data_IF_990572095381
#
_entry.id   IF_990572095381
#
_cell.length_a   1.000
_cell.length_b   1.000
_cell.length_c   1.000
_cell.angle_alpha   90.00
_cell.angle_beta   90.00
_cell.angle_gamma   90.00
#
_symmetry.space_group_name_H-M   'P 1'
#
loop_
_entity.id
_entity.type
_entity.pdbx_description
1 polymer ?
#
# COMPACT_ATOMS: atom_id res chain seq x y z
N UNK A 1 43.77 -47.66 -0.44
CA UNK A 1 43.01 -48.71 -1.46
C UNK A 1 43.21 -48.50 -2.40
N UNK A 2 43.54 -49.36 -3.99
CA UNK A 2 43.28 -48.54 -5.41
C UNK A 2 42.13 -48.87 -6.20
N UNK A 3 42.13 -48.04 -7.46
CA UNK A 3 41.08 -47.73 -8.45
C UNK A 3 39.80 -48.31 -8.27
N UNK A 4 39.42 -47.52 -9.10
CA UNK A 4 38.06 -47.38 -10.22
C UNK A 4 37.94 -46.88 -10.39
N UNK A 5 37.71 -45.50 -11.68
CA UNK A 5 37.52 -45.40 -13.24
C UNK A 5 37.00 -46.72 -13.47
N UNK A 6 35.81 -45.17 -14.25
CA UNK A 6 35.30 -45.85 -15.17
C UNK A 6 34.61 -44.50 -15.83
N UNK A 7 35.07 -44.14 -16.81
CA UNK A 7 34.54 -43.82 -17.97
C UNK A 7 33.10 -42.90 -18.84
N UNK A 8 33.48 -42.49 -19.68
CA UNK A 8 32.87 -41.46 -20.43
C UNK A 8 31.50 -41.91 -20.87
N UNK A 9 30.28 -41.02 -20.75
CA UNK A 9 29.29 -40.61 -21.94
C UNK A 9 29.15 -39.51 -22.22
N UNK A 10 29.57 -39.38 -23.55
CA UNK A 10 29.33 -38.33 -24.83
C UNK A 10 27.94 -38.31 -24.65
N UNK A 11 26.69 -37.66 -24.68
CA UNK A 11 25.78 -37.84 -25.58
C UNK A 11 25.33 -36.69 -25.71
N UNK A 12 26.07 -36.16 -27.03
CA UNK A 12 26.00 -34.71 -27.63
C UNK A 12 23.99 -34.69 -27.61
N UNK A 13 23.59 -34.23 -27.40
CA UNK A 13 22.03 -33.72 -27.79
C UNK A 13 21.67 -32.38 -28.25
N UNK A 14 22.11 -32.52 -29.88
CA UNK A 14 22.33 -31.45 -30.76
C UNK A 14 20.91 -31.12 -30.80
N UNK A 15 20.20 -29.86 -30.11
CA UNK A 15 18.47 -29.69 -30.36
C UNK A 15 18.63 -28.39 -31.74
N UNK A 16 18.14 -28.59 -32.61
CA UNK A 16 17.93 -28.43 -34.22
C UNK A 16 17.17 -26.87 -34.04
N UNK A 17 18.07 -25.56 -34.87
CA UNK A 17 17.47 -24.70 -35.04
C UNK A 17 16.29 -24.38 -35.57
N UNK A 18 15.33 -24.31 -35.18
CA UNK A 18 13.62 -24.35 -35.68
C UNK A 18 13.40 -22.97 -35.89
N UNK A 19 13.78 -22.27 -36.85
CA UNK A 19 13.03 -20.28 -37.08
C UNK A 19 11.72 -20.39 -37.03
N UNK A 20 10.89 -19.68 -36.02
CA UNK A 20 9.68 -19.35 -35.93
C UNK A 20 9.40 -17.57 -36.68
N UNK A 21 8.70 -18.23 -37.49
CA UNK A 21 8.12 -16.83 -38.12
C UNK A 21 6.29 -17.51 -38.51
N UNK A 22 5.67 -16.82 -37.41
CA UNK A 22 4.63 -16.76 -36.79
C UNK A 22 4.19 -15.35 -36.69
N UNK A 23 4.54 -14.48 -37.79
CA UNK A 23 3.84 -13.23 -38.20
C UNK A 23 2.10 -13.04 -37.83
N UNK A 24 1.81 -13.51 -37.09
CA UNK A 24 0.35 -12.67 -36.49
C UNK A 24 0.60 -11.26 -36.27
N UNK A 25 0.65 -10.23 -37.15
CA UNK A 25 0.68 -8.95 -36.77
C UNK A 25 -0.37 -8.39 -36.10
N UNK A 26 -1.07 -9.28 -35.24
CA UNK A 26 -1.72 -8.76 -34.31
C UNK A 26 -1.19 -7.58 -33.08
N UNK A 27 -1.57 -6.22 -33.39
CA UNK A 27 -1.27 -5.28 -32.93
C UNK A 27 -1.34 -5.74 -30.99
N UNK A 28 -0.35 -5.49 -30.12
CA UNK A 28 -0.37 -5.69 -28.94
C UNK A 28 -1.72 -4.88 -28.27
N UNK A 29 -2.46 -5.20 -27.52
CA UNK A 29 -3.76 -4.53 -27.46
C UNK A 29 -3.24 -3.27 -26.46
N UNK A 30 -2.94 -2.10 -27.03
CA UNK A 30 -3.13 -0.93 -26.28
C UNK A 30 -2.20 -1.10 -25.21
N UNK A 31 -1.54 -0.91 -24.70
CA UNK A 31 -0.67 -0.51 -23.02
C UNK A 31 -1.78 -0.02 -22.35
N UNK A 32 -2.57 -0.71 -21.94
CA UNK A 32 -3.21 0.13 -20.61
C UNK A 32 -3.01 1.35 -19.84
N UNK A 33 -3.10 2.64 -20.54
CA UNK A 33 -2.31 3.41 -20.45
C UNK A 33 -1.80 3.67 -18.82
N UNK A 34 -0.97 3.89 -18.91
CA UNK A 34 0.08 3.96 -17.55
C UNK A 34 -0.26 5.46 -16.58
N UNK A 35 -1.57 5.03 -16.05
CA UNK A 35 -2.16 6.22 -15.41
C UNK A 35 -2.60 7.42 -15.97
N UNK A 36 -3.87 7.62 -17.04
CA UNK A 36 -4.56 8.64 -17.28
C UNK A 36 -4.88 8.82 -15.62
N UNK A 37 -4.32 10.34 -15.12
CA UNK A 37 -5.30 10.35 -13.56
C UNK A 37 -6.61 10.29 -13.79
N UNK A 38 -7.46 9.14 -13.23
CA UNK A 38 -8.89 9.14 -13.23
C UNK A 38 -9.42 9.62 -12.20
N UNK A 39 -8.35 10.64 -11.76
CA UNK A 39 -8.39 11.45 -9.95
C UNK A 39 -8.76 12.41 -10.49
N UNK A 40 -8.41 13.06 -11.51
CA UNK A 40 -8.32 15.25 -11.73
C UNK A 40 -10.07 15.68 -10.97
N UNK A 41 -10.48 14.82 -12.13
CA UNK A 41 -11.95 15.61 -11.36
C UNK A 41 -12.64 15.04 -10.01
N UNK A 42 -12.42 14.28 -9.44
CA UNK A 42 -12.98 13.74 -8.25
C UNK A 42 -12.31 14.42 -7.18
N UNK A 43 -10.53 14.76 -7.46
CA UNK A 43 -9.69 16.02 -6.51
C UNK A 43 -10.50 17.11 -6.48
N UNK A 44 -10.66 17.62 -7.53
CA UNK A 44 -11.03 18.61 -8.19
C UNK A 44 -12.70 19.20 -7.16
N UNK A 45 -13.18 18.07 -7.10
CA UNK A 45 -14.69 18.42 -6.43
C UNK A 45 -14.33 18.60 -4.91
N UNK A 46 -13.31 18.29 -4.07
CA UNK A 46 -12.96 17.99 -2.86
C UNK A 46 -11.70 19.24 -2.64
N UNK A 47 -11.43 19.63 -3.55
CA UNK A 47 -10.71 21.20 -3.24
C UNK A 47 -11.53 22.20 -3.52
N UNK A 48 -13.07 22.32 -3.28
CA UNK A 48 -13.97 23.12 -3.21
C UNK A 48 -14.10 23.77 -1.44
N UNK A 49 -13.49 22.44 -0.35
CA UNK A 49 -13.60 22.62 0.36
C UNK A 49 -12.52 23.74 1.20
N UNK A 50 -13.04 24.58 1.29
CA UNK A 50 -12.36 25.59 2.42
C UNK A 50 -11.98 24.55 3.69
N UNK A 51 -10.53 24.77 3.30
CA UNK A 51 -9.53 24.27 4.57
C UNK A 51 -9.62 24.80 6.03
N UNK A 52 -10.66 24.15 6.98
CA UNK A 52 -11.09 24.95 8.42
C UNK A 52 -9.49 24.71 9.40
N UNK A 53 -9.52 25.93 9.97
CA UNK A 53 -8.26 26.08 10.96
C UNK A 53 -8.88 24.25 11.39
N UNK A 54 -7.84 23.70 12.40
CA UNK A 54 -8.05 22.32 12.46
C UNK A 54 -8.10 22.68 13.86
N UNK A 55 -9.63 22.14 14.34
CA UNK A 55 -10.62 21.85 15.35
C UNK A 55 -10.07 20.95 16.64
N UNK A 56 -9.97 20.92 17.54
CA UNK A 56 -9.82 20.03 18.35
C UNK A 56 -10.18 18.27 18.32
N UNK A 57 -9.22 17.66 18.42
CA UNK A 57 -9.28 16.40 18.13
C UNK A 57 -10.71 15.63 18.88
N UNK A 58 -11.56 15.47 17.93
CA UNK A 58 -12.78 14.75 18.10
C UNK A 58 -12.85 13.74 17.52
N UNK A 59 -13.87 12.42 18.30
CA UNK A 59 -13.79 11.29 18.68
C UNK A 59 -12.56 10.38 19.26
N UNK A 60 -12.96 9.00 19.11
CA UNK A 60 -11.76 8.29 20.06
C UNK A 60 -10.29 7.77 18.58
N UNK A 61 -9.15 7.74 19.87
CA UNK A 61 -8.11 7.42 18.74
C UNK A 61 -7.76 6.11 19.40
N UNK A 62 -8.65 5.01 19.34
CA UNK A 62 -7.95 3.63 19.93
C UNK A 62 -7.17 3.24 18.09
N UNK A 63 -6.86 2.05 18.14
CA UNK A 63 -6.50 1.19 16.93
C UNK A 63 -7.89 0.60 16.42
N UNK A 64 -8.63 0.14 17.64
CA UNK A 64 -10.51 0.03 17.11
C UNK A 64 -11.08 0.67 16.24
N UNK A 65 -10.84 1.91 16.75
CA UNK A 65 -11.74 2.91 16.23
C UNK A 65 -10.93 3.83 15.22
N UNK A 66 -10.15 3.45 14.80
CA UNK A 66 -8.84 3.70 13.62
C UNK A 66 -9.48 2.74 12.51
N UNK A 67 -9.18 2.00 13.01
CA UNK A 67 -9.54 0.91 11.40
C UNK A 67 -11.22 0.31 11.28
N UNK A 68 -12.64 0.93 12.51
CA UNK A 68 -13.92 0.80 12.18
C UNK A 68 -13.83 2.08 11.19
N UNK A 69 -13.49 3.46 11.38
CA UNK A 69 -13.41 4.76 10.25
C UNK A 69 -12.36 4.91 9.55
N UNK A 70 -11.45 4.50 9.78
CA UNK A 70 -10.36 4.37 8.57
C UNK A 70 -9.77 3.46 7.82
N UNK A 71 -9.55 2.55 8.77
CA UNK A 71 -8.41 1.50 7.45
C UNK A 71 -9.09 0.08 7.63
N UNK A 72 -10.18 -0.27 8.25
CA UNK A 72 -10.89 -1.51 8.11
C UNK A 72 -12.05 -1.34 6.93
N UNK A 73 -12.31 -2.56 6.47
CA UNK A 73 -13.24 -2.96 4.93
C UNK A 73 -14.23 -2.06 4.87
N UNK A 74 -14.83 -1.11 5.29
CA UNK A 74 -16.06 -0.02 4.92
C UNK A 74 -15.18 1.59 5.42
N UNK A 75 -14.06 1.03 5.52
CA UNK A 75 -13.24 2.98 6.30
C UNK A 75 -12.78 3.57 5.21
N UNK A 76 -12.79 4.67 5.95
CA UNK A 76 -12.50 5.53 4.85
C UNK A 76 -11.26 5.48 3.37
N UNK A 77 -10.10 5.03 4.19
CA UNK A 77 -8.86 4.73 3.71
C UNK A 77 -9.01 3.17 3.69
N UNK A 78 -9.75 2.31 3.57
CA UNK A 78 -9.95 0.66 3.31
C UNK A 78 -9.38 0.81 2.46
N UNK A 79 -7.95 -0.51 2.58
CA UNK A 79 -7.02 -1.27 2.09
C UNK A 79 -7.74 -2.36 1.73
N UNK A 80 -8.48 -2.88 1.87
CA UNK A 80 -9.28 -4.16 2.10
C UNK A 80 -10.30 -4.16 0.67
N UNK A 81 -9.70 -5.35 -0.01
CA UNK A 81 -11.33 -5.98 -1.08
C UNK A 81 -11.16 -5.27 -2.18
N UNK A 82 -10.68 -4.20 -2.56
CA UNK A 82 -11.41 -3.62 -4.12
C UNK A 82 -10.48 -4.28 -5.19
N UNK A 83 -9.42 -5.62 -4.35
CA UNK A 83 -8.17 -6.14 -5.70
C UNK A 83 -7.31 -5.58 -6.04
N UNK A 84 -7.07 -3.72 -6.64
CA UNK A 84 -6.06 -3.33 -7.08
C UNK A 84 -4.93 -2.96 -6.42
N UNK A 85 -4.99 -2.99 -5.05
CA UNK A 85 -3.60 -2.88 -4.56
C UNK A 85 -3.35 -3.06 -3.56
N UNK A 86 -4.44 -3.93 -2.89
CA UNK A 86 -4.12 -4.56 -1.30
C UNK A 86 -5.25 -5.65 -1.19
N UNK A 87 -5.26 -6.60 -2.46
CA UNK A 87 -6.45 -7.74 -2.47
C UNK A 87 -6.35 -8.77 -1.59
N UNK A 88 -7.02 -10.10 -1.36
CA UNK A 88 -7.45 -10.75 -0.57
C UNK A 88 -5.83 -11.23 -0.55
N UNK A 89 -5.33 -11.94 0.58
CA UNK A 89 -3.70 -12.66 0.61
C UNK A 89 -3.54 -13.54 -0.12
N UNK A 90 -4.95 -14.07 -1.13
CA UNK A 90 -4.28 -15.03 -2.18
C UNK A 90 -4.31 -14.52 -3.26
N UNK A 91 -4.84 -13.04 -3.77
CA UNK A 91 -4.73 -12.34 -4.91
C UNK A 91 -3.49 -11.36 -5.41
N UNK A 92 -3.16 -11.74 -6.67
CA UNK A 92 -2.38 -10.49 -7.44
C UNK A 92 -2.52 -9.52 -7.11
N UNK A 93 -1.24 -8.61 -6.63
CA UNK A 93 -0.89 -7.48 -6.31
C UNK A 93 -0.47 -7.38 -4.58
N UNK A 94 -1.49 -8.28 -3.92
CA UNK A 94 -1.02 -7.86 -2.24
C UNK A 94 0.39 -8.37 -1.58
N UNK A 95 0.97 -9.66 -2.65
CA UNK A 95 2.59 -10.11 -1.93
C UNK A 95 3.28 -8.63 -2.52
N UNK A 96 3.05 -8.06 -3.70
CA UNK A 96 4.34 -7.23 -3.75
C UNK A 96 4.05 -5.50 -2.75
N UNK A 97 2.72 -5.84 -2.42
CA UNK A 97 2.56 -4.52 -0.79
C UNK A 97 3.25 -4.93 0.42
N UNK A 98 3.15 -6.28 0.68
CA UNK A 98 3.46 -6.90 2.36
C UNK A 98 2.79 -6.17 3.01
N UNK A 99 1.71 -5.80 3.00
CA UNK A 99 0.76 -5.11 4.27
C UNK A 99 -1.00 -5.76 3.63
N UNK A 100 -1.29 -6.06 4.52
CA UNK A 100 -2.20 -6.84 4.48
C UNK A 100 -3.64 -6.69 5.43
N UNK A 101 -4.63 -6.34 5.42
CA UNK A 101 -5.78 -5.74 6.37
C UNK A 101 -6.78 -6.79 5.99
N UNK A 102 -6.69 -8.00 6.34
CA UNK A 102 -7.93 -8.91 6.24
C UNK A 102 -8.85 -9.33 7.66
N UNK A 103 -8.52 -8.71 8.82
CA UNK A 103 -8.67 -8.43 9.81
C UNK A 103 -8.10 -7.26 10.60
N UNK A 104 -9.14 -6.59 12.02
CA UNK A 104 -8.52 -5.94 12.62
C UNK A 104 -6.91 -5.98 13.21
N UNK A 105 -6.78 -7.41 13.55
CA UNK A 105 -5.37 -7.69 14.49
C UNK A 105 -3.97 -7.73 13.25
N UNK A 106 -4.51 -8.58 11.87
CA UNK A 106 -3.89 -8.37 10.60
C UNK A 106 -3.41 -7.05 10.36
N UNK A 107 -4.62 -5.96 10.35
CA UNK A 107 -4.01 -4.75 9.81
C UNK A 107 -3.26 -4.17 10.53
N UNK A 108 -2.68 -4.20 12.16
CA UNK A 108 -2.54 -3.39 13.29
C UNK A 108 -1.27 -4.00 13.22
N UNK A 109 -1.12 -5.19 12.91
CA UNK A 109 0.32 -6.19 12.37
C UNK A 109 1.25 -5.63 11.15
N UNK A 110 0.28 -6.07 10.39
CA UNK A 110 0.68 -5.09 9.00
C UNK A 110 0.97 -3.46 9.02
N UNK A 111 0.83 -3.19 9.14
CA UNK A 111 0.84 -1.47 9.89
C UNK A 111 2.37 -0.99 10.85
N UNK A 112 2.40 -2.03 11.62
CA UNK A 112 3.67 -1.88 12.68
C UNK A 112 4.78 -2.96 12.41
N UNK A 113 4.71 -3.93 11.11
CA UNK A 113 5.47 -5.04 10.31
C UNK A 113 6.94 -4.43 9.39
N UNK A 114 8.03 -4.97 9.91
CA UNK A 114 9.24 -4.17 8.83
C UNK A 114 8.79 -4.82 7.45
N UNK A 115 7.59 -5.67 7.23
CA UNK A 115 7.56 -6.15 5.77
C UNK A 115 7.25 -4.81 5.18
N UNK A 116 7.68 -4.15 4.20
CA UNK A 116 7.50 -3.32 3.57
C UNK A 116 8.37 -3.18 2.08
N UNK A 117 8.28 -2.75 0.69
CA UNK A 117 8.81 -3.04 -0.82
C UNK A 117 10.02 -2.28 -0.54
N UNK A 118 11.17 -1.28 0.66
CA UNK A 118 12.44 -1.33 0.77
C UNK A 118 13.44 -1.65 1.30
N UNK A 119 14.39 -1.63 0.88
CA UNK A 119 15.61 -2.11 1.85
C UNK A 119 16.02 -1.87 2.82
N UNK A 120 14.97 -0.97 3.68
CA UNK A 120 15.11 0.25 4.60
C UNK A 120 14.70 -0.88 5.63
N UNK A 121 14.13 -1.02 6.63
CA UNK A 121 13.21 -1.48 7.97
C UNK A 121 11.67 -0.44 7.66
N UNK A 122 10.80 -0.54 6.82
CA UNK A 122 9.79 -0.06 6.78
C UNK A 122 8.60 -0.09 7.12
N UNK A 123 8.51 -0.21 8.46
CA UNK A 123 7.59 0.12 9.45
C UNK A 123 6.55 1.46 9.05
N UNK A 124 4.85 0.79 8.63
CA UNK A 124 4.72 2.66 8.28
C UNK A 124 4.59 3.28 9.67
N UNK A 125 4.44 2.60 10.84
CA UNK A 125 4.57 3.34 12.44
C UNK A 125 5.39 2.40 13.26
N UNK A 126 5.95 2.97 13.88
CA UNK A 126 7.35 2.29 14.04
C UNK A 126 7.08 3.26 15.62
N UNK A 127 7.99 2.78 16.40
CA UNK A 127 8.16 3.11 18.39
C UNK A 127 8.94 4.51 18.24
N UNK A 128 9.63 5.03 16.91
CA UNK A 128 10.57 5.90 16.90
C UNK A 128 9.57 7.28 16.52
N UNK A 129 8.38 6.78 15.97
CA UNK A 129 7.53 7.91 15.53
C UNK A 129 6.51 8.45 16.66
N UNK A 130 6.46 7.73 17.85
CA UNK A 130 5.75 8.19 19.31
C UNK A 130 6.55 10.17 19.43
N UNK A 131 7.52 10.31 19.25
CA UNK A 131 8.20 11.58 19.43
C UNK A 131 7.58 12.81 17.95
N UNK A 132 7.63 12.07 17.08
CA UNK A 132 6.69 12.80 15.93
C UNK A 132 5.93 11.95 15.37
N UNK A 133 5.06 12.32 15.53
CA UNK A 133 3.71 11.32 14.80
C UNK A 133 3.65 11.82 13.30
N UNK A 134 3.89 12.92 13.06
CA UNK A 134 4.00 13.60 11.55
C UNK A 134 4.72 12.65 10.59
N UNK A 135 5.84 12.10 11.37
CA UNK A 135 6.85 11.69 10.55
C UNK A 135 6.94 10.39 10.14
N UNK A 136 5.43 9.48 10.99
CA UNK A 136 5.62 8.13 10.09
C UNK A 136 5.52 8.14 8.36
N UNK A 137 5.91 6.69 8.41
CA UNK A 137 6.17 6.92 6.75
C UNK A 137 4.36 6.71 6.48
N UNK A 138 3.67 6.18 7.25
CA UNK A 138 2.10 6.17 7.35
C UNK A 138 1.91 7.66 6.06
N UNK A 139 2.02 8.56 6.81
CA UNK A 139 1.65 9.47 6.41
C UNK A 139 2.00 9.96 4.79
N UNK A 140 3.00 9.53 3.97
CA UNK A 140 3.77 9.31 2.85
C UNK A 140 2.77 8.68 2.03
N UNK A 141 1.96 7.33 2.35
CA UNK A 141 1.14 7.00 1.97
C UNK A 141 -0.46 7.13 1.67
N UNK A 142 -1.10 7.49 2.96
CA UNK A 142 -2.38 8.01 2.79
C UNK A 142 -2.51 9.16 2.09
N UNK A 143 -3.89 9.38 1.60
CA UNK A 143 -4.03 10.72 0.97
C UNK A 143 -4.51 11.44 1.93
N UNK A 144 -4.00 12.39 2.49
CA UNK A 144 -4.26 13.54 3.32
C UNK A 144 -4.03 15.31 3.26
N UNK A 145 -5.03 15.56 3.72
CA UNK A 145 -4.99 17.31 3.75
C UNK A 145 -4.03 18.10 4.67
N UNK A 146 -3.01 18.77 4.54
CA UNK A 146 -2.08 19.04 4.67
C UNK A 146 -2.29 20.66 5.36
N UNK A 147 -1.46 21.30 6.41
CA UNK A 147 -1.60 22.66 6.80
C UNK A 147 -1.99 23.33 6.39
N UNK A 148 -1.21 23.28 4.79
CA UNK A 148 -1.11 24.50 3.15
C UNK A 148 -2.36 23.80 2.76
N UNK A 149 -3.26 22.82 2.61
CA UNK A 149 -4.65 22.52 2.28
C UNK A 149 -3.81 21.63 1.50
N UNK A 150 -2.79 21.57 0.81
CA UNK A 150 -2.38 20.62 -0.39
C UNK A 150 -2.80 19.52 0.26
N UNK A 151 -2.87 18.16 -0.89
CA UNK A 151 -2.96 16.78 -0.58
C UNK A 151 -1.45 15.99 -0.46
N UNK A 152 -1.40 15.23 0.27
CA UNK A 152 -0.29 14.24 0.15
C UNK A 152 -0.58 12.98 0.14
N UNK A 153 0.49 12.36 -0.28
CA UNK A 153 -0.13 10.77 -0.61
C UNK A 153 -0.53 10.46 -1.99
N UNK A 154 -0.07 8.67 -2.19
CA UNK A 154 -0.34 8.13 -3.18
C UNK A 154 -1.26 7.13 -3.08
N UNK A 155 -1.51 6.36 -2.08
CA UNK A 155 -2.38 5.24 -2.06
C UNK A 155 -3.85 5.64 -2.58
N UNK A 156 -4.10 4.73 -4.11
CA UNK A 156 -4.81 4.87 -4.51
C UNK A 156 -6.37 4.52 -4.01
N UNK A 157 -7.80 4.62 -3.92
CA UNK A 157 -8.99 4.00 -3.98
C UNK A 157 -10.15 4.80 -4.68
N UNK A 158 -10.66 3.84 -5.05
CA UNK A 158 -11.98 4.31 -5.80
C UNK A 158 -13.61 3.83 -4.82
N UNK A 159 -14.16 4.98 -4.26
CA UNK A 159 -14.01 6.33 -4.53
C UNK A 159 -12.80 6.84 -3.86
N UNK A 160 -12.24 7.72 -4.43
CA UNK A 160 -11.29 8.54 -4.02
C UNK A 160 -11.51 8.71 -2.42
N UNK A 161 -10.41 9.22 -1.93
CA UNK A 161 -10.35 9.41 -0.60
C UNK A 161 -9.35 10.30 -0.28
N UNK A 162 -9.90 11.70 1.03
CA UNK A 162 -8.78 12.58 1.61
C UNK A 162 -9.26 12.65 2.94
N UNK A 163 -8.32 11.93 4.03
CA UNK A 163 -8.14 12.43 5.14
C UNK A 163 -8.22 13.88 5.18
N UNK A 164 -9.35 14.67 6.24
CA UNK A 164 -8.93 15.73 7.34
C UNK A 164 -8.15 15.90 7.76
N UNK A 165 -7.71 17.15 8.29
CA UNK A 165 -6.81 17.61 9.05
C UNK A 165 -7.38 17.02 10.41
N UNK A 166 -8.30 17.09 10.64
CA UNK A 166 -9.07 16.27 12.57
C UNK A 166 -9.02 14.74 11.84
N UNK A 167 -8.94 13.90 11.49
CA UNK A 167 -8.81 12.67 10.90
C UNK A 167 -7.30 12.23 11.05
N UNK A 168 -6.35 12.58 10.34
CA UNK A 168 -5.02 12.87 10.49
C UNK A 168 -4.62 13.15 11.81
N UNK A 169 -5.12 14.12 12.80
CA UNK A 169 -4.69 14.18 13.82
C UNK A 169 -5.74 13.16 15.07
N UNK A 170 -6.40 12.27 14.46
CA UNK A 170 -6.64 11.59 15.21
C UNK A 170 -5.68 10.31 15.38
N UNK A 171 -5.32 9.92 13.92
CA UNK A 171 -4.04 9.12 13.47
C UNK A 171 -2.65 9.70 14.58
N UNK A 172 -2.85 10.51 14.51
CA UNK A 172 -1.58 11.38 15.19
C UNK A 172 -1.04 11.21 16.53
N UNK A 173 -2.59 10.92 17.51
CA UNK A 173 -2.67 11.13 18.60
C UNK A 173 -2.58 9.84 19.09
N UNK A 174 -3.53 9.16 18.48
CA UNK A 174 -2.93 7.18 18.28
C UNK A 174 -1.35 6.89 18.42
N UNK A 175 -0.64 7.38 17.60
CA UNK A 175 0.91 7.38 17.44
C UNK A 175 1.39 8.12 18.63
N UNK A 176 1.40 8.98 19.10
CA UNK A 176 1.44 10.01 20.08
C UNK A 176 1.26 9.24 21.25
N UNK A 177 0.26 8.58 21.40
CA UNK A 177 0.13 7.59 22.59
C UNK A 177 0.56 6.02 22.50
N UNK A 178 1.50 6.01 21.73
CA UNK A 178 2.76 4.81 21.68
C UNK A 178 1.88 3.49 20.11
N UNK A 179 0.98 3.63 19.50
CA UNK A 179 0.22 3.18 18.73
C UNK A 179 0.08 1.80 19.30
N UNK A 180 -0.32 2.02 20.15
CA UNK A 180 -1.66 0.73 21.20
C UNK A 180 -2.59 -0.22 19.64
N UNK A 181 -2.43 -1.82 20.38
CA UNK A 181 -3.64 -2.36 19.53
C UNK A 181 -4.53 -2.19 21.31
N UNK A 182 -5.80 -1.96 21.22
CA UNK A 182 -6.76 -1.99 21.83
C UNK A 182 -7.67 -2.97 22.15
#
# INVERSE_FOLDING_TARGET
>A
MPRRSRLSALLSCTFILGALSCSSSDPPPAAADAGAPVDAAAEAALDAATCPPLGPVTGATTWTSLYADFFGPTGKASCAGDGACHGGPTQEGTKAAFYLCDSKDGCYKSMRSKTGVSTTDSNLVRDADVAAPKKAALFGILRVTKEDCTVSGFMPKRPPYRLTREEVARIEAWIAAGANDD
#
